data_IF_862948830830
#
_entry.id   IF_862948830830
#
_cell.length_a   1.000
_cell.length_b   1.000
_cell.length_c   1.000
_cell.angle_alpha   90.00
_cell.angle_beta   90.00
_cell.angle_gamma   90.00
#
_symmetry.space_group_name_H-M   'P 1'
#
loop_
_entity.id
_entity.type
_entity.pdbx_description
1 polymer ?
#
# COMPACT_ATOMS: atom_id res chain seq x y z
N UNK A 1 -14.22 14.58 -16.65
CA UNK A 1 -14.75 14.30 -14.96
C UNK A 1 -15.52 13.46 -15.26
N UNK A 2 -16.35 13.44 -16.60
CA UNK A 2 -17.96 13.09 -16.24
C UNK A 2 -17.76 11.14 -15.80
N UNK A 3 -17.04 10.62 -16.17
CA UNK A 3 -17.39 9.35 -15.92
C UNK A 3 -17.18 8.77 -14.31
N UNK A 4 -16.16 9.71 -13.68
CA UNK A 4 -16.30 9.70 -12.29
C UNK A 4 -17.49 10.31 -10.99
N UNK A 5 -17.63 11.52 -12.04
CA UNK A 5 -19.03 11.91 -11.41
C UNK A 5 -20.07 11.16 -11.08
N UNK A 6 -20.60 10.56 -12.60
CA UNK A 6 -21.33 9.35 -12.45
C UNK A 6 -21.08 7.86 -11.48
N UNK A 7 -19.89 7.45 -11.03
CA UNK A 7 -19.73 6.79 -10.72
C UNK A 7 -19.84 6.83 -8.80
N UNK A 8 -19.15 8.30 -8.44
CA UNK A 8 -18.86 8.40 -7.06
C UNK A 8 -20.53 9.01 -6.58
N UNK A 9 -20.91 9.53 -7.63
CA UNK A 9 -22.49 10.16 -7.13
C UNK A 9 -23.56 8.91 -6.99
N UNK A 10 -23.11 7.66 -7.79
CA UNK A 10 -23.77 6.01 -7.77
C UNK A 10 -23.21 5.60 -6.31
N UNK A 11 -21.98 5.91 -5.88
CA UNK A 11 -21.26 5.30 -4.79
C UNK A 11 -21.85 5.43 -3.12
N UNK A 12 -22.12 7.29 -3.25
CA UNK A 12 -21.99 8.64 -2.12
C UNK A 12 -23.30 8.44 -2.27
N UNK A 13 -24.41 7.79 -2.81
CA UNK A 13 -26.10 8.62 -2.89
C UNK A 13 -26.17 9.97 -2.96
N UNK A 14 -25.27 10.53 -3.77
CA UNK A 14 -25.41 11.95 -3.83
C UNK A 14 -26.18 11.84 -5.34
N UNK A 15 -27.12 13.51 -5.20
CA UNK A 15 -28.27 13.58 -5.96
C UNK A 15 -27.58 14.08 -7.06
N UNK A 16 -27.73 13.19 -8.70
CA UNK A 16 -26.61 13.62 -10.06
C UNK A 16 -27.20 14.89 -10.31
N UNK A 17 -26.58 16.25 -10.41
CA UNK A 17 -26.91 17.23 -11.33
C UNK A 17 -26.58 17.29 -12.81
N UNK A 18 -28.12 16.66 -13.67
CA UNK A 18 -28.13 16.69 -14.89
C UNK A 18 -27.28 17.93 -15.58
N UNK A 19 -27.44 18.99 -15.65
CA UNK A 19 -27.39 20.29 -15.83
C UNK A 19 -25.67 20.35 -16.41
N UNK A 20 -25.19 19.95 -14.74
CA UNK A 20 -24.10 20.64 -14.89
C UNK A 20 -22.99 19.31 -15.29
N UNK A 21 -23.79 17.72 -15.33
CA UNK A 21 -22.94 16.75 -16.23
C UNK A 21 -23.31 16.79 -17.77
N UNK A 22 -24.57 17.68 -18.18
CA UNK A 22 -24.48 17.39 -19.48
C UNK A 22 -23.72 19.49 -20.20
N UNK A 23 -23.23 20.39 -19.04
CA UNK A 23 -22.03 20.62 -19.65
C UNK A 23 -20.47 20.56 -19.29
N UNK A 24 -20.25 19.43 -18.54
CA UNK A 24 -19.19 18.52 -18.63
C UNK A 24 -19.09 17.36 -19.74
N UNK A 25 -20.13 17.37 -20.39
CA UNK A 25 -19.96 16.05 -21.08
C UNK A 25 -19.70 16.62 -22.92
N UNK A 26 -20.31 18.21 -23.07
CA UNK A 26 -19.73 18.78 -24.12
C UNK A 26 -18.69 19.29 -23.75
N UNK A 27 -17.89 19.53 -22.85
CA UNK A 27 -16.47 20.42 -22.45
C UNK A 27 -15.28 19.19 -23.14
N UNK A 28 -15.62 18.22 -22.73
CA UNK A 28 -14.45 16.91 -22.69
C UNK A 28 -14.66 16.64 -24.52
N UNK A 29 -16.01 16.54 -24.92
CA UNK A 29 -16.27 16.12 -26.56
C UNK A 29 -15.19 17.08 -27.33
N UNK A 30 -15.21 18.48 -27.12
CA UNK A 30 -15.08 19.75 -27.58
C UNK A 30 -13.23 19.77 -27.21
N UNK A 31 -12.62 19.17 -26.27
CA UNK A 31 -11.57 18.98 -26.18
C UNK A 31 -10.79 17.54 -26.53
N UNK A 32 -11.54 16.76 -26.69
CA UNK A 32 -11.46 15.11 -27.25
C UNK A 32 -11.29 15.65 -28.92
N UNK A 33 -12.01 15.85 -29.32
CA UNK A 33 -12.38 16.40 -30.80
C UNK A 33 -10.40 17.07 -30.82
N UNK A 34 -10.51 18.01 -30.54
CA UNK A 34 -9.72 19.18 -30.42
C UNK A 34 -7.87 18.00 -30.73
N UNK A 35 -8.13 17.24 -29.66
CA UNK A 35 -7.03 16.54 -29.51
C UNK A 35 -6.91 15.17 -30.53
N UNK A 36 -7.92 15.07 -30.96
CA UNK A 36 -7.80 14.01 -31.79
C UNK A 36 -8.00 14.63 -33.54
N UNK A 37 -7.95 15.90 -34.10
CA UNK A 37 -8.04 16.61 -35.12
C UNK A 37 -5.81 17.01 -34.92
N UNK A 38 -5.40 17.04 -33.96
CA UNK A 38 -3.86 17.62 -33.23
C UNK A 38 -3.47 16.08 -34.33
N UNK A 39 -3.79 14.88 -33.45
CA UNK A 39 -3.01 13.53 -33.90
C UNK A 39 -3.18 13.60 -35.39
N UNK A 40 -4.54 13.70 -35.81
CA UNK A 40 -4.53 13.20 -37.18
C UNK A 40 -3.59 14.57 -38.26
N UNK A 41 -3.19 15.53 -37.43
CA UNK A 41 -2.25 16.29 -38.06
C UNK A 41 -0.83 15.86 -38.32
N UNK A 42 -0.43 15.61 -36.49
CA UNK A 42 0.63 14.98 -36.43
C UNK A 42 0.99 13.65 -37.10
N UNK A 43 -0.28 12.88 -37.85
CA UNK A 43 0.34 11.40 -38.26
C UNK A 43 0.65 11.61 -40.05
N UNK A 44 -0.20 12.95 -40.94
CA UNK A 44 -0.12 13.80 -42.10
C UNK A 44 0.95 14.29 -42.04
N UNK A 45 1.57 15.22 -41.41
CA UNK A 45 2.52 16.43 -41.74
C UNK A 45 3.71 16.13 -40.82
N UNK A 46 3.76 15.03 -39.77
CA UNK A 46 5.36 15.23 -38.66
C UNK A 46 5.48 14.09 -38.44
N UNK A 47 6.76 14.46 -37.70
CA UNK A 47 7.50 12.63 -37.01
C UNK A 47 7.30 12.08 -36.19
N UNK A 48 7.53 11.00 -35.92
CA UNK A 48 7.39 9.93 -35.14
C UNK A 48 7.13 10.43 -33.81
N UNK A 49 8.25 11.70 -33.28
CA UNK A 49 7.89 12.59 -32.27
C UNK A 49 6.97 13.05 -32.22
N UNK A 50 6.50 14.10 -32.85
CA UNK A 50 5.68 14.93 -33.08
C UNK A 50 4.05 14.44 -32.81
N UNK A 51 3.63 12.79 -33.43
CA UNK A 51 2.83 11.93 -32.93
C UNK A 51 2.97 11.11 -31.73
N UNK A 52 3.85 11.30 -31.10
CA UNK A 52 4.04 10.47 -29.85
C UNK A 52 3.60 11.78 -28.79
N UNK A 53 4.22 13.03 -28.98
CA UNK A 53 3.56 14.01 -28.42
C UNK A 53 2.38 14.44 -27.90
N UNK A 54 1.87 14.41 -29.27
CA UNK A 54 -0.25 14.52 -29.78
C UNK A 54 -0.46 13.13 -28.42
N UNK A 55 -0.04 12.22 -29.20
CA UNK A 55 -0.60 11.10 -28.56
C UNK A 55 -0.48 10.57 -26.45
N UNK A 56 0.89 11.14 -25.82
CA UNK A 56 0.45 11.59 -24.73
C UNK A 56 -0.18 12.46 -23.84
N UNK A 57 -0.29 13.64 -24.56
CA UNK A 57 -1.04 14.69 -24.58
C UNK A 57 -2.98 14.04 -24.50
N UNK A 58 -3.08 13.63 -25.52
CA UNK A 58 -4.34 12.62 -25.26
C UNK A 58 -4.48 12.09 -24.02
N UNK A 59 -3.66 11.22 -23.44
CA UNK A 59 -3.31 10.00 -22.81
C UNK A 59 -3.66 11.14 -21.70
N UNK A 60 -3.21 12.08 -20.93
CA UNK A 60 -2.90 12.98 -19.74
C UNK A 60 -3.85 13.39 -19.56
N UNK A 61 -4.60 13.87 -21.02
CA UNK A 61 -6.54 13.82 -20.86
C UNK A 61 -7.63 13.47 -20.27
N UNK A 62 -7.46 12.03 -21.25
CA UNK A 62 -8.18 10.36 -20.69
C UNK A 62 -7.86 10.63 -19.31
N UNK A 63 -6.75 10.62 -18.62
CA UNK A 63 -6.22 10.27 -17.18
C UNK A 63 -7.15 11.69 -16.22
N UNK A 64 -7.00 12.84 -17.35
CA UNK A 64 -7.78 13.89 -16.17
C UNK A 64 -9.16 13.63 -16.25
N UNK A 65 -9.75 13.27 -17.22
CA UNK A 65 -11.38 13.02 -16.82
C UNK A 65 -11.60 12.08 -16.61
N UNK A 66 -11.22 10.91 -16.47
CA UNK A 66 -11.46 10.02 -15.92
C UNK A 66 -11.53 8.23 -16.05
N UNK A 67 -11.44 8.42 -17.79
CA UNK A 67 -11.87 7.12 -18.30
C UNK A 67 -10.53 6.24 -18.07
N UNK A 68 -10.64 5.54 -16.99
CA UNK A 68 -9.44 4.31 -17.11
C UNK A 68 -9.40 3.12 -18.33
N UNK A 69 -10.25 2.87 -18.90
CA UNK A 69 -9.91 1.80 -19.91
C UNK A 69 -9.56 2.94 -21.40
N UNK A 70 -10.01 4.02 -21.53
CA UNK A 70 -9.63 4.70 -22.91
C UNK A 70 -7.90 5.12 -22.64
N UNK A 71 -7.99 5.76 -21.35
CA UNK A 71 -6.34 6.05 -20.71
C UNK A 71 -5.44 4.90 -20.81
N UNK A 72 -5.84 4.01 -20.29
CA UNK A 72 -4.79 2.65 -20.69
C UNK A 72 -4.72 2.13 -21.80
N UNK A 73 -5.73 2.05 -22.73
CA UNK A 73 -5.18 1.71 -24.19
C UNK A 73 -4.52 2.62 -24.94
N UNK A 74 -4.69 3.81 -24.29
CA UNK A 74 -4.15 4.90 -25.19
C UNK A 74 -2.64 4.92 -24.66
N UNK A 75 -2.24 4.75 -23.78
CA UNK A 75 -0.32 4.49 -22.80
C UNK A 75 -0.02 3.74 -23.24
N UNK A 76 -0.45 2.06 -23.54
CA UNK A 76 -0.04 1.05 -24.13
C UNK A 76 0.18 1.26 -25.51
N UNK A 77 -0.46 1.89 -26.50
CA UNK A 77 -0.27 2.40 -27.60
C UNK A 77 0.71 3.80 -28.04
N UNK A 78 1.05 4.43 -26.85
CA UNK A 78 2.41 5.24 -26.67
C UNK A 78 3.59 5.11 -26.54
N UNK A 79 3.53 3.68 -25.54
CA UNK A 79 4.14 3.08 -25.00
C UNK A 79 4.88 2.28 -26.39
N UNK A 80 4.31 1.67 -27.20
CA UNK A 80 4.28 0.67 -28.33
C UNK A 80 5.62 1.53 -29.31
N UNK A 81 4.66 2.74 -29.70
CA UNK A 81 5.42 3.55 -30.11
C UNK A 81 6.59 4.59 -29.66
N UNK A 82 7.36 4.51 -28.41
CA UNK A 82 7.67 5.09 -27.97
C UNK A 82 9.58 4.55 -28.48
N UNK A 83 10.28 4.97 -28.39
CA UNK A 83 11.66 4.48 -29.04
C UNK A 83 12.71 4.70 -27.96
N UNK A 84 12.71 5.66 -27.04
CA UNK A 84 13.48 6.19 -26.28
C UNK A 84 13.21 5.79 -25.00
N UNK A 85 14.12 4.70 -23.62
CA UNK A 85 14.05 4.28 -22.70
C UNK A 85 13.47 5.32 -21.59
N UNK A 86 13.82 6.18 -21.60
CA UNK A 86 13.55 7.55 -20.71
C UNK A 86 12.36 7.58 -20.98
N UNK A 87 11.67 8.12 -22.03
CA UNK A 87 9.76 8.67 -22.24
C UNK A 87 9.57 7.46 -21.91
N UNK A 88 9.99 6.31 -21.92
CA UNK A 88 9.31 5.09 -21.82
C UNK A 88 8.75 4.59 -19.64
N UNK A 89 10.01 5.41 -19.35
CA UNK A 89 9.60 5.43 -17.69
C UNK A 89 8.92 6.30 -17.17
N UNK A 90 8.59 7.45 -18.12
CA UNK A 90 8.16 8.66 -17.86
C UNK A 90 6.44 8.48 -17.96
N UNK A 91 6.35 7.32 -18.85
CA UNK A 91 5.05 7.11 -19.18
C UNK A 91 4.38 5.77 -17.60
N UNK A 92 5.49 5.28 -17.14
CA UNK A 92 5.62 4.55 -15.71
C UNK A 92 5.34 4.76 -14.54
N UNK A 93 6.51 5.90 -14.73
CA UNK A 93 6.40 6.85 -13.27
C UNK A 93 5.07 7.76 -13.28
N UNK A 94 4.34 8.43 -14.47
CA UNK A 94 2.86 8.50 -14.12
C UNK A 94 1.98 8.08 -13.65
N UNK A 95 2.14 6.28 -13.65
CA UNK A 95 1.76 5.13 -12.87
C UNK A 95 1.95 5.48 -11.34
N UNK A 96 3.39 5.48 -10.68
CA UNK A 96 3.58 5.46 -9.47
C UNK A 96 4.14 6.89 -8.92
N UNK A 97 3.54 8.12 -9.46
CA UNK A 97 3.94 9.76 -9.22
C UNK A 97 2.75 9.74 -7.25
N UNK A 98 2.24 9.00 -7.02
CA UNK A 98 1.89 8.56 -5.75
C UNK A 98 2.70 8.53 -4.37
N UNK A 99 3.99 7.81 -4.70
CA UNK A 99 4.44 8.10 -4.06
C UNK A 99 5.95 9.18 -3.33
N UNK A 100 5.80 10.49 -3.95
CA UNK A 100 6.39 11.17 -3.74
C UNK A 100 6.31 12.20 -2.37
N UNK A 101 4.76 12.05 -1.90
CA UNK A 101 4.49 12.62 -1.00
C UNK A 101 4.85 12.34 0.22
N UNK A 102 5.97 11.48 0.89
CA UNK A 102 6.42 10.86 1.53
C UNK A 102 7.44 11.64 2.60
N UNK A 103 7.95 12.52 1.77
CA UNK A 103 9.31 14.09 2.14
C UNK A 103 7.99 15.21 2.71
N UNK A 104 6.96 15.53 2.57
CA UNK A 104 6.47 16.41 2.96
C UNK A 104 5.81 16.14 4.15
N UNK A 105 5.00 14.93 4.70
CA UNK A 105 4.43 14.67 5.60
C UNK A 105 5.47 14.70 7.27
N UNK A 106 5.38 15.66 8.20
CA UNK A 106 6.01 15.33 9.40
C UNK A 106 5.41 14.73 10.48
N UNK A 107 4.64 14.15 10.25
CA UNK A 107 3.96 13.28 11.13
C UNK A 107 4.90 11.89 10.53
N UNK A 108 4.48 11.30 9.24
CA UNK A 108 5.19 10.23 9.00
C UNK A 108 6.87 10.48 9.40
N UNK A 109 7.47 11.49 9.27
CA UNK A 109 8.79 11.95 9.85
C UNK A 109 8.81 11.23 11.37
N UNK A 110 8.46 11.90 12.05
CA UNK A 110 7.83 11.87 13.52
C UNK A 110 8.18 10.19 13.72
N UNK A 111 6.97 9.99 13.27
CA UNK A 111 6.91 8.06 13.29
C UNK A 111 7.94 7.43 13.17
N UNK A 112 8.37 7.51 11.70
CA UNK A 112 10.00 7.31 11.62
C UNK A 112 11.13 7.06 12.54
N UNK A 113 11.02 7.89 13.16
CA UNK A 113 12.70 8.86 13.74
C UNK A 113 12.19 8.21 15.08
N UNK A 114 10.81 8.06 15.86
CA UNK A 114 10.32 7.59 16.99
C UNK A 114 10.66 5.95 17.21
N UNK A 115 10.68 5.23 16.19
CA UNK A 115 10.88 3.92 15.90
C UNK A 115 12.27 3.92 16.06
N UNK A 116 13.61 4.61 15.15
CA UNK A 116 15.08 4.50 15.29
C UNK A 116 15.13 5.15 16.48
N UNK A 117 14.90 5.99 17.28
CA UNK A 117 15.31 6.92 18.57
C UNK A 117 15.21 5.71 19.53
N UNK A 118 14.31 4.48 19.62
CA UNK A 118 13.66 4.19 20.73
C UNK A 118 12.44 4.51 21.89
N UNK A 119 12.08 5.65 21.05
CA UNK A 119 10.87 6.77 21.88
C UNK A 119 9.83 5.63 21.58
N UNK A 120 9.48 4.58 22.23
CA UNK A 120 7.89 3.57 22.18
C UNK A 120 7.02 4.59 22.47
N UNK A 121 6.73 5.60 23.84
CA UNK A 121 5.91 6.24 24.04
C UNK A 121 4.83 7.28 22.61
N UNK A 122 6.00 7.85 22.08
CA UNK A 122 5.83 9.15 21.23
C UNK A 122 5.77 8.09 19.96
N UNK A 123 6.28 6.66 19.65
CA UNK A 123 5.92 6.10 18.50
C UNK A 123 3.83 5.28 18.49
N UNK A 124 3.61 4.86 19.81
CA UNK A 124 2.17 4.81 19.94
C UNK A 124 1.21 6.28 19.63
N UNK A 125 1.52 7.18 19.88
CA UNK A 125 0.72 8.04 19.56
C UNK A 125 0.82 8.36 18.07
N UNK A 126 2.04 8.51 17.61
CA UNK A 126 2.31 8.55 16.03
C UNK A 126 1.66 7.38 15.34
N UNK A 127 1.88 5.90 15.42
CA UNK A 127 1.29 5.02 15.41
C UNK A 127 -0.95 5.71 14.98
N UNK A 128 -1.21 5.90 16.29
CA UNK A 128 -2.26 6.02 16.30
C UNK A 128 -3.04 7.37 15.15
N UNK A 129 -2.34 8.00 15.04
CA UNK A 129 -2.64 9.20 13.84
C UNK A 129 -2.19 8.58 12.66
N UNK A 130 -1.20 7.60 12.30
CA UNK A 130 -1.21 7.27 11.05
C UNK A 130 -2.04 6.25 10.86
N UNK A 131 -2.64 5.79 11.66
CA UNK A 131 -3.50 4.52 11.57
C UNK A 131 -5.18 5.35 11.37
N UNK A 132 -5.16 6.44 11.67
CA UNK A 132 -6.44 7.02 10.98
C UNK A 132 -6.10 7.73 9.49
N UNK A 133 -5.08 8.19 8.99
CA UNK A 133 -4.58 8.63 7.97
C UNK A 133 -4.40 6.97 6.77
N UNK A 134 -4.25 6.18 7.16
CA UNK A 134 -4.06 4.90 6.70
C UNK A 134 -5.84 4.00 6.46
N UNK A 135 -6.63 4.51 7.19
CA UNK A 135 -8.28 4.53 6.28
C UNK A 135 -8.67 5.19 5.43
N UNK A 136 -8.08 5.60 4.40
CA UNK A 136 -7.66 5.54 3.13
C UNK A 136 -8.12 4.59 2.24
N UNK A 137 -9.04 5.11 1.49
CA UNK A 137 -9.56 4.10 0.22
C UNK A 137 -8.78 2.92 -0.34
N UNK A 138 -7.22 3.04 -0.13
CA UNK A 138 -6.43 1.73 -1.05
C UNK A 138 -6.25 0.90 0.79
N UNK A 139 -5.60 1.31 1.58
CA UNK A 139 -4.91 1.15 2.74
C UNK A 139 -6.07 0.99 3.54
N UNK A 140 -7.43 1.22 3.69
CA UNK A 140 -8.61 0.38 4.21
C UNK A 140 -8.81 -1.45 4.81
N UNK A 141 -9.18 -2.09 3.43
CA UNK A 141 -9.43 -3.28 3.88
C UNK A 141 -7.77 -4.01 4.73
N UNK A 142 -6.65 -3.02 5.14
CA UNK A 142 -5.37 -3.76 5.36
C UNK A 142 -4.68 -3.09 6.89
N UNK A 143 -5.19 -1.63 7.19
CA UNK A 143 -4.85 -0.94 8.42
C UNK A 143 -4.65 -1.54 9.28
N UNK A 144 -5.39 -2.44 9.69
CA UNK A 144 -5.54 -3.36 11.04
C UNK A 144 -4.10 -4.27 11.01
N UNK A 145 -4.34 -4.97 9.45
CA UNK A 145 -3.05 -5.61 9.47
C UNK A 145 -1.54 -4.88 9.82
N UNK A 146 -1.43 -3.58 9.00
CA UNK A 146 -0.15 -3.00 9.29
C UNK A 146 -0.18 -2.60 10.71
N UNK A 147 -0.95 -2.08 11.47
CA UNK A 147 -0.54 -1.78 12.81
C UNK A 147 -0.14 -2.84 13.43
N UNK A 148 -0.86 -4.02 13.49
CA UNK A 148 -0.86 -5.29 14.09
C UNK A 148 0.70 -5.58 13.86
N UNK A 149 1.32 -6.02 12.99
CA UNK A 149 2.91 -6.25 12.54
C UNK A 149 3.61 -4.98 13.16
N UNK A 150 3.24 -3.89 13.31
CA UNK A 150 4.14 -2.52 13.47
C UNK A 150 4.20 -2.87 14.92
N UNK A 151 3.31 -2.54 15.72
CA UNK A 151 3.32 -3.55 17.13
C UNK A 151 3.73 -4.85 17.13
N UNK A 152 4.03 -5.70 17.01
CA UNK A 152 5.03 -6.39 17.10
C UNK A 152 6.69 -6.16 16.75
N UNK A 153 6.99 -5.26 15.64
CA UNK A 153 7.87 -4.91 15.80
C UNK A 153 8.57 -4.14 16.36
N UNK A 154 7.99 -3.33 17.11
CA UNK A 154 8.41 -2.21 18.15
C UNK A 154 8.43 -3.26 19.52
N UNK A 155 8.09 -4.48 19.64
CA UNK A 155 7.94 -5.32 20.71
C UNK A 155 9.28 -5.98 20.49
N UNK A 156 9.81 -6.88 19.60
CA UNK A 156 10.68 -7.34 18.79
C UNK A 156 11.65 -6.32 19.29
N UNK A 157 12.09 -5.26 18.74
CA UNK A 157 13.29 -4.05 18.99
C UNK A 157 13.66 -4.69 20.16
N UNK A 158 12.72 -3.88 21.09
CA UNK A 158 12.87 -3.66 22.51
C UNK A 158 13.38 -5.10 23.34
N UNK A 159 12.40 -6.12 22.80
CA UNK A 159 13.37 -7.72 23.65
C UNK A 159 14.54 -7.86 22.95
N UNK A 160 14.95 -7.87 21.44
CA UNK A 160 15.88 -8.27 20.90
C UNK A 160 16.98 -8.15 22.29
N UNK A 161 17.01 -6.43 22.70
CA UNK A 161 18.32 -5.84 23.07
C UNK A 161 18.73 -6.67 24.90
N UNK A 162 17.78 -7.20 25.53
CA UNK A 162 17.49 -7.36 26.76
C UNK A 162 16.85 -9.00 26.72
N UNK A 163 18.15 -10.04 27.71
CA UNK A 163 17.57 -11.67 28.00
C UNK A 163 16.34 -11.50 28.87
N UNK A 164 16.16 -10.36 29.95
CA UNK A 164 15.24 -10.36 30.50
C UNK A 164 15.00 -8.94 30.83
N UNK A 165 13.49 -8.70 31.00
CA UNK A 165 12.84 -7.58 30.63
C UNK A 165 11.55 -7.65 32.59
N UNK A 166 11.69 -6.44 33.05
CA UNK A 166 10.01 -6.44 33.73
C UNK A 166 9.48 -5.60 32.86
N UNK A 167 8.25 -6.90 32.95
CA UNK A 167 6.75 -6.06 32.69
C UNK A 167 6.47 -4.23 33.05
N UNK A 168 6.92 -3.88 33.70
CA UNK A 168 6.78 -2.80 34.93
C UNK A 168 7.18 -1.71 33.93
N UNK A 169 8.91 -1.72 33.30
CA UNK A 169 9.69 -0.85 32.98
C UNK A 169 9.07 -1.01 31.57
N UNK A 170 8.76 -2.55 30.78
CA UNK A 170 8.11 -2.55 29.84
C UNK A 170 6.86 -1.42 28.95
N UNK A 171 6.02 -1.16 30.48
CA UNK A 171 4.73 -0.56 30.47
C UNK A 171 5.26 1.19 30.23
N UNK A 172 5.93 1.81 31.60
CA UNK A 172 6.51 2.99 30.97
C UNK A 172 7.00 3.63 29.77
N UNK A 173 7.90 2.37 29.14
CA UNK A 173 8.35 2.68 27.97
C UNK A 173 7.58 3.03 26.93
N UNK A 174 6.88 2.05 26.74
CA UNK A 174 5.65 2.60 26.12
C UNK A 174 4.28 3.16 26.45
N UNK A 175 4.37 3.69 27.34
CA UNK A 175 3.17 4.43 28.00
C UNK A 175 1.68 3.93 28.28
N UNK A 176 2.07 2.88 27.98
CA UNK A 176 0.49 2.00 28.71
C UNK A 176 0.74 1.12 29.89
N UNK A 177 -0.81 0.79 29.80
CA UNK A 177 -0.66 0.16 31.40
C UNK A 177 -0.30 -1.57 31.49
N UNK A 178 0.32 -2.40 32.27
CA UNK A 178 0.93 -3.67 32.71
C UNK A 178 -0.25 -4.73 31.99
N UNK A 179 -1.59 -4.32 32.28
CA UNK A 179 -2.58 -5.67 32.34
C UNK A 179 -2.78 -5.31 30.36
N UNK A 180 -2.35 -4.06 29.50
CA UNK A 180 -2.49 -4.35 28.47
C UNK A 180 -1.34 -4.76 27.51
N UNK A 181 0.01 -4.66 28.37
CA UNK A 181 1.08 -5.15 27.79
C UNK A 181 0.80 -7.32 27.54
N UNK A 182 0.23 -7.30 29.04
CA UNK A 182 0.37 -8.79 29.28
C UNK A 182 -0.71 -9.31 27.82
N UNK A 183 -2.00 -8.81 27.61
CA UNK A 183 -2.75 -9.18 27.14
C UNK A 183 -2.47 -9.09 25.54
N UNK A 184 -1.55 -8.16 25.27
CA UNK A 184 -0.87 -8.04 23.83
C UNK A 184 -0.48 -9.58 23.88
N UNK A 185 0.97 -9.21 24.51
CA UNK A 185 2.03 -10.14 24.59
C UNK A 185 1.82 -11.81 24.01
N UNK A 186 0.92 -11.60 24.91
CA UNK A 186 -0.14 -13.50 25.25
C UNK A 186 -0.84 -13.63 23.94
N UNK A 187 -1.32 -12.77 23.49
CA UNK A 187 -2.08 -12.61 21.78
C UNK A 187 -0.44 -13.19 20.64
N UNK A 188 -0.01 -12.77 20.53
CA UNK A 188 1.33 -12.44 19.88
C UNK A 188 2.67 -14.15 20.00
N UNK A 189 2.64 -14.15 21.30
CA UNK A 189 3.20 -15.76 21.71
C UNK A 189 2.34 -17.07 22.03
N UNK A 190 0.96 -16.46 21.79
CA UNK A 190 0.23 -17.87 21.30
C UNK A 190 -0.12 -18.20 19.89
N UNK A 191 0.07 -16.86 18.96
CA UNK A 191 0.24 -17.01 17.08
C UNK A 191 1.69 -17.38 16.81
N UNK A 192 2.37 -17.32 17.57
CA UNK A 192 4.06 -17.97 17.67
C UNK A 192 5.00 -16.49 17.07
N UNK A 193 4.44 -15.35 16.81
CA UNK A 193 5.39 -14.16 16.40
C UNK A 193 6.34 -13.60 17.03
N UNK A 194 6.16 -13.51 18.16
CA UNK A 194 6.77 -13.34 19.42
C UNK A 194 7.43 -14.62 19.78
N UNK A 195 8.85 -14.22 20.28
CA UNK A 195 9.76 -15.20 21.05
C UNK A 195 10.24 -15.28 22.08
N UNK A 196 9.01 -14.76 23.15
CA UNK A 196 9.21 -14.73 24.82
C UNK A 196 8.44 -15.28 25.60
N UNK A 197 8.82 -15.59 26.62
CA UNK A 197 7.81 -16.42 27.85
C UNK A 197 7.58 -15.18 28.80
N UNK A 198 6.18 -15.21 29.08
CA UNK A 198 5.58 -14.23 30.61
C UNK A 198 5.16 -15.15 31.84
N UNK A 199 6.60 -14.38 33.24
CA UNK A 199 6.49 -14.95 33.57
C UNK A 199 5.36 -14.00 34.48
N UNK A 200 4.11 -14.29 34.74
CA UNK A 200 3.27 -13.25 35.55
C UNK A 200 3.11 -13.10 36.77
N UNK A 201 4.05 -14.16 37.94
CA UNK A 201 4.24 -14.13 39.20
C UNK A 201 5.47 -13.27 39.50
N UNK A 202 6.40 -13.35 39.15
CA UNK A 202 7.57 -12.63 38.79
C UNK A 202 7.27 -11.32 37.99
N UNK A 203 6.73 -10.82 37.58
CA UNK A 203 6.22 -9.69 36.40
C UNK A 203 7.58 -10.07 35.30
N UNK A 204 8.64 -10.88 34.81
CA UNK A 204 8.93 -10.62 34.31
C UNK A 204 8.91 -11.19 33.07
N UNK A 205 9.34 -11.11 31.71
CA UNK A 205 9.46 -11.40 30.42
C UNK A 205 10.94 -11.97 29.96
N UNK A 206 11.10 -13.01 29.74
CA UNK A 206 11.97 -13.67 28.99
C UNK A 206 11.73 -13.76 27.44
N UNK A 207 13.11 -13.85 27.29
CA UNK A 207 13.01 -13.99 25.74
C UNK A 207 14.04 -14.91 25.52
N UNK A 208 13.46 -15.99 24.18
CA UNK A 208 14.13 -17.51 23.78
C UNK A 208 14.60 -16.79 22.70
N UNK A 209 16.05 -16.57 22.18
CA UNK A 209 16.45 -17.01 20.85
C UNK A 209 15.96 -18.09 20.14
N UNK A 210 15.81 -17.95 19.01
CA UNK A 210 15.17 -19.63 18.43
C UNK A 210 16.54 -19.48 17.30
N UNK A 211 16.86 -20.85 17.39
CA UNK A 211 17.78 -21.19 16.09
C UNK A 211 17.57 -20.85 14.92
N UNK A 212 18.09 -20.22 13.96
CA UNK A 212 18.21 -19.79 12.66
C UNK A 212 17.67 -21.31 11.56
N UNK A 213 18.47 -22.30 11.81
CA UNK A 213 17.70 -23.32 11.37
C UNK A 213 16.99 -23.96 11.87
N UNK A 214 16.00 -23.95 13.09
CA UNK A 214 15.17 -24.32 13.65
C UNK A 214 13.58 -23.77 12.91
N UNK A 215 13.77 -22.26 12.73
CA UNK A 215 13.33 -21.39 12.05
C UNK A 215 12.69 -22.03 10.45
N UNK A 216 13.97 -22.22 9.88
CA UNK A 216 13.93 -22.45 8.38
C UNK A 216 13.30 -23.76 8.18
N UNK A 217 13.61 -24.96 9.12
CA UNK A 217 13.08 -26.46 8.84
C UNK A 217 11.22 -26.18 9.24
N UNK A 218 10.90 -25.19 9.96
CA UNK A 218 9.21 -25.61 9.90
C UNK A 218 9.22 -24.55 9.21
N UNK A 219 9.52 -23.37 8.72
CA UNK A 219 8.98 -22.59 7.40
C UNK A 219 9.28 -23.86 6.18
N UNK A 220 9.87 -24.76 5.85
CA UNK A 220 10.39 -25.63 4.48
C UNK A 220 9.39 -26.67 4.80
N UNK A 221 8.95 -26.96 6.15
CA UNK A 221 7.96 -28.07 6.41
C UNK A 221 6.51 -27.35 5.65
N UNK A 222 6.55 -26.33 6.11
CA UNK A 222 5.05 -25.64 5.83
C UNK A 222 5.25 -25.27 4.08
N UNK A 223 5.56 -24.59 3.87
CA UNK A 223 5.66 -24.29 2.33
C UNK A 223 5.48 -25.85 1.57
N UNK A 224 6.43 -27.16 1.96
CA UNK A 224 5.78 -28.07 1.44
C UNK A 224 4.83 -28.44 1.58
N UNK A 225 4.57 -28.63 2.45
CA UNK A 225 3.28 -29.29 2.59
C UNK A 225 1.69 -28.39 1.42
N UNK A 226 1.99 -26.84 1.72
CA UNK A 226 0.83 -26.46 0.79
C UNK A 226 1.33 -26.37 -0.75
N UNK A 227 2.20 -26.73 -1.37
CA UNK A 227 2.71 -27.62 -2.47
C UNK A 227 2.47 -28.38 -2.43
N UNK A 228 2.71 -29.74 -2.04
CA UNK A 228 2.22 -30.86 -1.95
C UNK A 228 0.69 -31.01 -2.45
N UNK A 229 -0.05 -30.67 -1.38
CA UNK A 229 -1.93 -30.32 -1.62
C UNK A 229 -2.30 -29.60 -2.45
N UNK A 230 -1.21 -28.76 -3.09
CA UNK A 230 -1.15 -28.10 -4.72
C UNK A 230 -1.10 -29.12 -5.55
N UNK A 231 -0.34 -29.87 -5.70
CA UNK A 231 0.39 -31.17 -6.95
C UNK A 231 -0.51 -31.89 -6.73
N UNK A 232 -1.36 -32.68 -5.40
CA UNK A 232 -2.03 -33.46 -5.13
C UNK A 232 -3.68 -33.38 -5.77
N UNK A 233 -3.89 -31.97 -5.87
CA UNK A 233 -5.33 -31.53 -6.22
C UNK A 233 -5.21 -31.16 -7.40
N UNK A 234 -3.59 -31.11 -8.06
CA UNK A 234 -3.64 -30.97 -9.77
C UNK A 234 -3.71 -31.94 -10.77
N UNK A 235 -2.82 -33.26 -10.11
CA UNK A 235 -2.62 -34.67 -10.64
C UNK A 235 -4.48 -35.11 -10.43
N UNK A 236 -5.71 -34.71 -9.79
CA UNK A 236 -6.63 -35.67 -9.59
C UNK A 236 -7.53 -34.53 -10.93
N UNK A 237 -7.29 -33.80 -10.88
CA UNK A 237 -7.74 -32.83 -12.30
C UNK A 237 -7.29 -33.23 -13.58
N UNK A 238 -6.29 -33.79 -13.57
CA UNK A 238 -5.02 -34.35 -14.85
C UNK A 238 -5.63 -35.47 -15.53
N UNK A 239 -5.94 -36.14 -14.17
CA UNK A 239 -6.24 -37.98 -14.55
C UNK A 239 -7.61 -38.04 -14.28
N UNK A 240 -8.65 -37.10 -14.31
CA UNK A 240 -9.87 -36.97 -14.76
C UNK A 240 -10.40 -36.90 -16.42
#
# INVERSE_FOLDING_TARGET
MAPYYESLCKQLDWQVDTDLLNKMKRANEEELKRLDDELEDAEKKLGKSEIRDSMMAKAEYLCRIGDKEGALTAFRKTYDKTVALGHRLDIVFYLLRILEVLHSLPTVRQYLFSLYECRYGVFFQSLAAVEQELKDWLFAPHYRYYVREMRIQAYSQLLESYRSLTLGYMAEAFGVGVEFIDQELSRFIAAGRLHCKIDKVNEIVETNRPDSKNWQYQETIKKGDLLLNRVQKLSRVINM
#
